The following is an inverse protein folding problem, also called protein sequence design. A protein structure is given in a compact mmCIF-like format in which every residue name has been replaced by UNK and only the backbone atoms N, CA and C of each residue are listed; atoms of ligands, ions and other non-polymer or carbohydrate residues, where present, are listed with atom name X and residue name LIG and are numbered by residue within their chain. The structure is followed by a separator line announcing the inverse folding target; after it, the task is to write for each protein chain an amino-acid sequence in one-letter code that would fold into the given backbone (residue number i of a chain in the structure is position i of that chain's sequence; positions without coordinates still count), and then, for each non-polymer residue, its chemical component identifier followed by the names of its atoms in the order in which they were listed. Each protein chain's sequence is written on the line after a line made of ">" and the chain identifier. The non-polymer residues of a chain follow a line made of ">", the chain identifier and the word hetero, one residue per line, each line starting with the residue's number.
data_IF_182528882159
#
_entry.id   IF_182528882159
#
_cell.length_a   1.000
_cell.length_b   1.000
_cell.length_c   1.000
_cell.angle_alpha   90.00
_cell.angle_beta   90.00
_cell.angle_gamma   90.00
#
_symmetry.space_group_name_H-M   'P 1'
#
loop_
_entity.id
_entity.type
_entity.pdbx_description
1 polymer ?
#
# COMPACT_ATOMS: atom_id res chain seq x y z
N UNK A 1 -46.78 40.06 44.24
CA UNK A 1 -45.89 38.93 43.66
C UNK A 1 -46.32 38.13 42.13
N UNK A 2 -45.10 38.82 41.43
CA UNK A 2 -45.22 38.73 39.91
C UNK A 2 -44.39 37.74 40.03
N UNK A 3 -44.41 36.35 39.54
CA UNK A 3 -43.64 35.20 39.11
C UNK A 3 -43.10 35.12 37.93
N UNK A 4 -41.81 35.73 37.71
CA UNK A 4 -41.18 35.32 36.13
C UNK A 4 -40.63 34.22 35.77
N UNK A 5 -41.17 33.68 34.95
CA UNK A 5 -40.94 32.56 34.21
C UNK A 5 -39.93 32.58 33.54
N UNK A 6 -38.62 32.52 33.67
CA UNK A 6 -37.15 32.45 32.82
C UNK A 6 -37.07 31.11 31.51
N UNK A 7 -37.38 30.94 30.92
CA UNK A 7 -37.43 30.14 29.29
C UNK A 7 -35.71 29.94 29.16
N UNK A 8 -35.30 29.13 29.86
CA UNK A 8 -34.47 28.58 29.30
C UNK A 8 -34.05 27.80 27.50
N UNK A 9 -34.19 28.44 26.59
CA UNK A 9 -34.22 27.65 25.23
C UNK A 9 -33.00 26.91 25.54
N UNK A 10 -32.72 25.93 25.45
CA UNK A 10 -31.40 25.50 24.58
C UNK A 10 -31.42 25.29 22.95
N UNK A 11 -30.47 25.82 22.33
CA UNK A 11 -30.28 26.39 21.27
C UNK A 11 -28.58 24.72 20.94
N UNK A 12 -29.84 23.30 20.63
CA UNK A 12 -29.25 22.47 19.99
C UNK A 12 -28.40 22.67 18.46
N UNK A 13 -27.21 22.60 19.25
CA UNK A 13 -26.39 23.18 17.58
C UNK A 13 -25.90 21.63 16.76
N UNK A 14 -26.67 21.02 16.33
CA UNK A 14 -26.49 20.04 15.42
C UNK A 14 -25.20 20.42 14.37
N UNK A 15 -24.19 19.67 15.16
CA UNK A 15 -22.95 19.61 14.00
C UNK A 15 -23.15 18.54 13.09
N UNK A 16 -23.64 18.50 12.08
CA UNK A 16 -23.66 17.47 11.34
C UNK A 16 -22.40 17.12 10.38
N UNK A 17 -21.39 16.24 11.09
CA UNK A 17 -20.56 15.95 10.73
C UNK A 17 -20.53 14.81 9.52
N UNK A 18 -20.60 15.93 7.98
CA UNK A 18 -20.03 14.84 7.11
C UNK A 18 -18.96 14.22 6.45
N UNK A 19 -19.28 13.13 6.69
CA UNK A 19 -17.88 12.33 6.55
C UNK A 19 -17.47 12.42 5.15
N UNK A 20 -16.39 13.49 4.68
CA UNK A 20 -15.86 14.23 3.97
C UNK A 20 -15.32 13.06 3.40
N UNK A 21 -15.66 12.39 1.82
CA UNK A 21 -14.83 11.41 1.08
C UNK A 21 -13.86 12.27 0.34
N UNK A 22 -12.87 10.97 0.74
CA UNK A 22 -11.44 11.79 0.11
C UNK A 22 -11.38 11.52 -1.24
N UNK A 23 -10.71 12.82 -1.65
CA UNK A 23 -10.58 12.82 -3.42
C UNK A 23 -9.81 11.67 -3.65
N UNK A 24 -9.89 11.65 -5.12
CA UNK A 24 -9.35 10.41 -6.10
C UNK A 24 -8.25 10.30 -6.11
N UNK A 25 -7.87 11.50 -5.98
CA UNK A 25 -5.88 12.46 -6.29
C UNK A 25 -5.74 13.23 -5.37
N UNK A 26 -4.71 12.91 -4.91
CA UNK A 26 -3.98 14.30 -3.62
C UNK A 26 -4.33 15.16 -4.34
N UNK A 27 -4.51 16.43 -3.61
CA UNK A 27 -5.03 17.66 -4.58
C UNK A 27 -3.75 18.65 -3.81
N UNK A 28 -3.47 18.21 -2.47
CA UNK A 28 -2.81 19.68 -1.67
C UNK A 28 -0.99 18.55 -1.65
N UNK A 29 0.00 19.31 -1.59
CA UNK A 29 0.89 19.39 -0.88
C UNK A 29 1.04 19.47 0.26
N UNK A 30 2.00 18.24 0.63
CA UNK A 30 2.36 17.99 2.44
C UNK A 30 3.93 17.86 2.46
N UNK A 31 4.33 18.72 3.34
CA UNK A 31 5.72 18.58 4.05
C UNK A 31 5.43 17.48 5.03
N UNK A 32 6.42 16.69 4.52
CA UNK A 32 6.52 15.12 5.83
C UNK A 32 6.73 15.48 7.30
N UNK A 33 5.88 14.79 8.06
CA UNK A 33 6.04 15.26 9.58
C UNK A 33 7.82 14.86 10.17
N UNK A 34 8.59 15.68 10.63
CA UNK A 34 9.58 16.00 11.23
C UNK A 34 10.02 14.28 11.87
N UNK A 35 8.83 13.64 11.93
CA UNK A 35 8.93 12.17 13.07
C UNK A 35 8.77 11.09 12.36
N UNK A 36 8.87 11.53 10.92
CA UNK A 36 8.56 10.32 10.04
C UNK A 36 9.56 8.98 10.42
N UNK A 37 8.18 7.93 10.18
CA UNK A 37 9.14 6.69 10.27
C UNK A 37 8.57 5.77 9.11
N UNK A 38 9.12 4.87 8.31
CA UNK A 38 8.85 3.20 7.77
C UNK A 38 9.09 2.36 8.23
N UNK A 39 8.24 2.34 9.23
CA UNK A 39 8.10 0.84 10.01
C UNK A 39 6.67 0.01 9.88
N UNK A 40 5.96 0.75 8.99
CA UNK A 40 5.02 -0.02 8.49
C UNK A 40 3.92 0.76 9.21
N UNK A 41 3.75 1.50 9.83
CA UNK A 41 2.79 2.08 10.16
C UNK A 41 2.32 3.16 10.04
N UNK A 42 0.88 3.95 10.13
CA UNK A 42 0.67 5.52 9.53
C UNK A 42 0.28 6.48 10.64
N UNK A 43 1.26 5.96 11.80
CA UNK A 43 0.91 6.71 12.90
C UNK A 43 1.09 8.43 12.78
N UNK A 44 1.72 8.57 12.18
CA UNK A 44 2.54 10.14 12.07
C UNK A 44 1.13 10.72 10.87
N UNK A 45 0.47 10.19 10.83
CA UNK A 45 -0.94 10.41 9.50
C UNK A 45 -1.85 10.60 10.47
N UNK A 46 -2.26 9.95 11.39
CA UNK A 46 -3.30 9.54 12.64
C UNK A 46 -4.37 8.94 11.71
N UNK A 47 -3.78 8.23 10.30
CA UNK A 47 -5.15 7.64 9.88
C UNK A 47 -5.94 8.64 8.68
N UNK A 48 -5.08 9.67 8.92
CA UNK A 48 -6.10 11.51 7.98
C UNK A 48 -4.98 11.10 6.65
N UNK A 49 -5.17 9.88 5.25
CA UNK A 49 -4.94 9.96 4.18
C UNK A 49 -5.19 11.45 3.31
N UNK A 50 -5.20 11.23 2.55
CA UNK A 50 -5.13 12.45 1.07
C UNK A 50 -5.53 12.25 0.03
N UNK A 51 -5.40 10.76 -0.11
CA UNK A 51 -6.93 10.53 -1.38
C UNK A 51 -7.12 8.63 -1.19
N UNK A 52 -8.18 8.14 -2.00
CA UNK A 52 -8.53 6.95 -2.10
C UNK A 52 -8.61 6.66 -3.96
N UNK A 53 -8.12 5.82 -4.11
CA UNK A 53 -8.03 5.74 -5.60
C UNK A 53 -9.28 4.59 -6.20
N UNK A 54 -10.06 4.78 -6.45
CA UNK A 54 -11.14 3.53 -6.59
C UNK A 54 -10.98 2.34 -7.46
N UNK A 55 -9.66 2.31 -8.31
CA UNK A 55 -9.71 1.66 -9.38
C UNK A 55 -8.27 0.48 -8.89
N UNK A 56 -7.82 1.18 -7.63
CA UNK A 56 -6.97 0.09 -7.15
C UNK A 56 -7.22 -0.39 -5.60
N UNK A 57 -7.99 0.82 -5.01
CA UNK A 57 -8.95 0.66 -3.57
C UNK A 57 -7.92 1.15 -2.72
N UNK A 58 -6.84 2.07 -3.28
CA UNK A 58 -5.57 2.03 -2.21
C UNK A 58 -5.55 3.68 -1.46
N UNK A 59 -6.02 3.41 -0.56
CA UNK A 59 -5.94 5.18 0.82
C UNK A 59 -3.93 5.37 0.20
N UNK A 60 -4.15 7.00 -0.13
CA UNK A 60 -2.72 7.31 -0.04
C UNK A 60 -1.79 8.73 0.18
N UNK A 61 -1.34 8.89 0.82
CA UNK A 61 -0.83 10.34 1.46
C UNK A 61 1.06 10.37 0.40
N UNK A 62 1.24 11.17 -0.23
CA UNK A 62 2.46 11.83 -0.82
C UNK A 62 2.79 12.96 0.03
N UNK A 63 4.00 13.01 0.60
CA UNK A 63 4.75 13.88 1.19
C UNK A 63 6.14 14.26 0.69
N UNK A 64 7.00 15.38 1.02
CA UNK A 64 8.02 15.50 1.05
C UNK A 64 8.79 16.52 1.85
N UNK A 65 10.21 15.94 2.54
CA UNK A 65 11.34 17.14 3.12
C UNK A 65 12.16 17.56 2.16
N UNK A 66 13.29 18.78 2.51
CA UNK A 66 14.35 18.57 1.06
C UNK A 66 14.70 17.63 0.84
N UNK A 67 15.10 16.35 1.27
CA UNK A 67 15.91 15.25 1.05
C UNK A 67 15.16 14.23 0.64
N UNK A 68 14.16 13.74 0.39
CA UNK A 68 13.46 12.47 0.16
C UNK A 68 11.58 12.97 -0.39
N UNK A 69 11.29 12.08 -1.21
CA UNK A 69 9.84 12.07 -1.28
C UNK A 69 9.37 10.92 -0.65
N UNK A 70 7.92 10.88 -0.02
CA UNK A 70 7.75 9.86 0.99
C UNK A 70 6.24 9.37 -0.01
N UNK A 71 6.15 8.36 -0.10
CA UNK A 71 4.77 7.36 0.03
C UNK A 71 4.11 6.76 0.91
N UNK A 72 2.72 7.00 1.50
CA UNK A 72 2.38 6.20 2.42
C UNK A 72 1.04 5.08 1.71
N UNK A 73 1.37 4.27 1.82
CA UNK A 73 -0.42 3.59 1.27
C UNK A 73 -0.88 2.58 2.30
N UNK A 74 -2.31 2.61 2.74
CA UNK A 74 -2.93 1.96 3.16
C UNK A 74 -3.99 0.93 2.25
N UNK A 75 -3.96 -0.45 2.58
CA UNK A 75 -5.37 -1.41 2.02
C UNK A 75 -5.95 -2.09 2.86
N UNK A 76 -7.15 -2.19 2.86
CA UNK A 76 -7.89 -2.44 3.83
C UNK A 76 -8.18 -3.66 2.96
N UNK A 77 -8.46 -3.79 1.88
CA UNK A 77 -9.71 -5.06 1.06
C UNK A 77 -8.08 -6.52 0.82
N UNK A 78 -9.00 -7.37 1.71
CA UNK A 78 -7.91 -8.39 1.66
C UNK A 78 -7.38 -9.18 0.23
N UNK A 79 -8.74 -9.27 -0.70
CA UNK A 79 -8.15 -9.07 -2.13
C UNK A 79 -7.39 -8.48 -2.63
N UNK A 80 -6.84 -7.04 -2.40
CA UNK A 80 -6.09 -6.49 -3.08
C UNK A 80 -4.88 -6.42 -2.34
N UNK A 81 -4.97 -6.77 -0.92
CA UNK A 81 -3.45 -7.40 -0.07
C UNK A 81 -3.02 -8.55 -0.81
N UNK A 82 -3.66 -9.31 -0.78
CA UNK A 82 -3.06 -11.05 -1.37
C UNK A 82 -2.60 -10.19 -3.07
N UNK A 83 -2.74 -9.52 -3.81
CA UNK A 83 -2.31 -9.06 -4.88
C UNK A 83 -1.00 -8.60 -4.95
N UNK A 84 -1.12 -7.56 -4.00
CA UNK A 84 -0.01 -7.17 -3.50
C UNK A 84 1.13 -8.03 -2.91
N UNK A 85 0.92 -8.96 -1.88
CA UNK A 85 1.45 -9.81 -1.63
C UNK A 85 2.68 -10.83 -2.77
N UNK A 86 1.27 -11.13 -4.02
CA UNK A 86 1.74 -11.85 -4.58
C UNK A 86 2.70 -11.26 -5.95
N UNK A 87 2.75 -9.55 -6.06
CA UNK A 87 2.87 -9.14 -7.19
C UNK A 87 3.48 -7.54 -6.95
N UNK A 88 3.39 -7.21 -5.73
CA UNK A 88 3.96 -5.88 -5.79
C UNK A 88 3.10 -4.58 -5.80
N UNK A 89 3.69 -3.29 -5.39
CA UNK A 89 3.34 -2.37 -5.74
C UNK A 89 4.35 -1.69 -6.57
N UNK A 90 4.38 -1.55 -7.44
CA UNK A 90 4.92 -0.62 -8.34
C UNK A 90 4.94 1.20 -8.15
N UNK A 91 5.76 1.74 -7.78
CA UNK A 91 5.64 3.74 -7.58
C UNK A 91 6.36 4.07 -8.74
N UNK A 92 5.96 4.65 -9.92
CA UNK A 92 6.73 5.10 -10.79
C UNK A 92 6.58 7.18 -10.61
N UNK A 93 7.50 7.22 -10.66
CA UNK A 93 8.11 8.62 -10.72
C UNK A 93 8.20 9.09 -12.21
N UNK A 94 7.29 10.39 -12.76
CA UNK A 94 8.21 10.82 -14.14
C UNK A 94 8.19 12.51 -14.10
N UNK A 95 9.12 13.04 -14.42
CA UNK A 95 9.46 14.49 -13.87
C UNK A 95 8.77 15.16 -15.10
N UNK A 96 8.67 14.57 -16.51
CA UNK A 96 8.28 15.26 -17.68
C UNK A 96 6.84 15.56 -17.81
N UNK A 97 5.76 15.16 -16.58
CA UNK A 97 4.55 15.08 -16.43
C UNK A 97 3.77 14.23 -17.79
N UNK A 98 4.99 13.46 -18.25
CA UNK A 98 4.40 11.95 -18.93
C UNK A 98 3.60 11.11 -17.64
N UNK A 99 2.54 10.52 -18.84
CA UNK A 99 1.40 9.62 -17.97
C UNK A 99 1.86 8.08 -18.92
N UNK A 100 3.15 7.78 -18.87
CA UNK A 100 3.45 6.72 -20.08
C UNK A 100 4.10 5.98 -19.25
N UNK A 101 3.84 4.41 -19.11
CA UNK A 101 4.77 3.92 -18.18
C UNK A 101 6.34 3.16 -19.11
N UNK A 102 5.88 3.37 -20.59
CA UNK A 102 7.42 2.99 -21.49
C UNK A 102 8.58 4.44 -21.59
N UNK A 103 7.99 5.31 -20.64
CA UNK A 103 9.24 6.33 -20.89
C UNK A 103 10.16 6.31 -19.83
N UNK A 104 11.47 6.53 -20.94
CA UNK A 104 12.58 6.78 -20.44
C UNK A 104 13.34 7.07 -19.25
N UNK A 105 12.66 8.24 -18.96
CA UNK A 105 12.79 9.36 -17.85
C UNK A 105 11.79 8.66 -16.52
N UNK A 106 11.48 7.54 -16.46
CA UNK A 106 10.61 6.92 -15.58
C UNK A 106 11.77 7.00 -14.13
N UNK A 107 11.32 6.73 -13.26
CA UNK A 107 12.30 6.19 -11.75
C UNK A 107 11.09 5.46 -11.34
N UNK A 108 10.91 4.29 -11.38
CA UNK A 108 10.39 2.91 -10.82
C UNK A 108 10.68 2.06 -9.43
N UNK A 109 10.18 2.04 -8.88
CA UNK A 109 10.28 0.90 -7.65
C UNK A 109 8.98 -0.04 -7.31
N UNK A 110 9.45 -1.24 -7.00
CA UNK A 110 8.14 -2.50 -7.04
C UNK A 110 8.60 -3.02 -5.87
N UNK A 111 7.86 -3.02 -4.80
CA UNK A 111 7.89 -3.88 -3.49
C UNK A 111 6.64 -4.08 -3.00
N UNK A 112 6.77 -5.23 -2.13
CA UNK A 112 7.44 -6.26 -1.94
C UNK A 112 7.60 -7.26 -2.93
N UNK A 113 8.51 -7.44 -2.94
CA UNK A 113 8.83 -8.53 -4.01
C UNK A 113 9.39 -9.97 -3.13
N UNK A 114 8.45 -11.22 -3.61
CA UNK A 114 8.61 -12.27 -2.70
C UNK A 114 8.93 -14.03 -3.20
N UNK A 115 9.01 -14.61 -2.96
CA UNK A 115 9.18 -16.02 -3.51
C UNK A 115 7.73 -16.08 -3.66
N UNK A 116 6.92 -16.81 -4.53
CA UNK A 116 5.89 -17.35 -5.16
C UNK A 116 5.80 -18.30 -3.83
N UNK A 117 6.81 -19.34 -2.78
CA UNK A 117 6.40 -20.32 -2.15
C UNK A 117 6.47 -19.53 -0.77
N UNK A 118 6.58 -18.28 -0.11
CA UNK A 118 6.93 -17.78 0.99
C UNK A 118 5.80 -16.38 1.12
N UNK A 119 4.46 -16.25 -0.05
CA UNK A 119 4.05 -15.28 0.05
C UNK A 119 2.94 -15.63 1.38
N UNK A 120 2.81 -14.67 2.02
CA UNK A 120 2.02 -14.98 3.07
C UNK A 120 0.74 -14.57 2.53
N UNK A 121 -0.43 -15.86 2.67
CA UNK A 121 -1.68 -16.12 2.03
C UNK A 121 -2.77 -15.68 3.67
N UNK A 122 -3.41 -14.35 3.51
CA UNK A 122 -4.18 -13.69 4.51
C UNK A 122 -5.46 -14.26 3.93
N UNK A 123 -6.43 -15.11 4.24
CA UNK A 123 -7.35 -15.60 3.52
C UNK A 123 -8.39 -15.48 4.76
N UNK A 124 -9.34 -14.45 4.45
CA UNK A 124 -10.41 -14.03 5.60
C UNK A 124 -11.55 -15.24 5.22
N UNK A 125 -11.56 -16.14 5.81
CA UNK A 125 -12.93 -17.33 5.20
C UNK A 125 -14.48 -16.51 5.56
N UNK A 126 -15.15 -16.20 4.43
CA UNK A 126 -16.29 -15.52 4.75
C UNK A 126 -17.25 -16.69 4.88
N UNK A 127 -17.85 -16.55 5.70
CA UNK A 127 -18.97 -17.85 6.46
C UNK A 127 -19.31 -18.08 7.69
N UNK A 128 -18.24 -17.93 8.27
CA UNK A 128 -18.20 -18.38 10.06
C UNK A 128 -18.38 -17.22 10.85
N UNK A 129 -19.26 -17.09 12.23
CA UNK A 129 -18.79 -15.47 13.20
C UNK A 129 -17.68 -15.28 13.43
N UNK A 130 -16.20 -15.91 12.77
CA UNK A 130 -15.33 -15.83 13.20
C UNK A 130 -13.85 -15.19 12.31
N UNK A 131 -13.51 -14.55 11.55
CA UNK A 131 -12.66 -13.89 10.70
C UNK A 131 -11.24 -14.94 11.13
N UNK A 132 -11.22 -16.07 10.21
CA UNK A 132 -10.00 -16.66 10.05
C UNK A 132 -8.89 -16.02 9.40
N UNK A 133 -8.01 -15.58 9.43
CA UNK A 133 -6.89 -15.60 9.11
C UNK A 133 -5.68 -16.57 9.24
N UNK A 134 -5.57 -17.77 7.40
CA UNK A 134 -4.72 -18.47 7.63
C UNK A 134 -3.38 -17.89 7.21
N UNK A 135 -2.24 -18.31 7.64
CA UNK A 135 -1.36 -18.34 7.14
C UNK A 135 -0.60 -19.33 6.67
N UNK A 136 -0.38 -19.61 5.42
CA UNK A 136 0.34 -20.76 4.84
C UNK A 136 1.17 -20.23 3.59
N UNK A 137 2.36 -20.57 4.52
CA UNK A 137 3.93 -20.86 3.50
C UNK A 137 4.09 -22.09 2.56
N UNK A 138 4.11 -22.48 1.74
CA UNK A 138 5.17 -23.14 0.65
C UNK A 138 4.34 -23.98 -0.43
N UNK A 139 4.85 -24.46 -1.05
CA UNK A 139 3.59 -25.29 -2.31
C UNK A 139 4.60 -26.86 -1.47
N UNK A 140 3.06 -27.72 -1.77
CA UNK A 140 3.48 -29.09 -1.32
C UNK A 140 2.94 -29.50 -0.01
N UNK A 141 3.05 -28.79 1.05
CA UNK A 141 2.07 -29.28 2.51
C UNK A 141 0.93 -29.05 2.03
N UNK A 142 0.36 -30.58 1.65
CA UNK A 142 -1.39 -30.23 2.57
C UNK A 142 -1.41 -29.85 3.85
N UNK A 143 -2.60 -29.26 4.05
CA UNK A 143 -2.40 -28.50 4.89
C UNK A 143 -2.26 -29.85 6.28
N UNK A 144 -1.39 -29.42 6.61
CA UNK A 144 -1.31 -30.32 8.19
C UNK A 144 -2.11 -29.70 8.70
N UNK A 145 -2.94 -31.15 9.75
CA UNK A 145 -3.85 -30.31 10.22
C UNK A 145 -3.56 -29.20 11.53
N UNK A 146 -2.76 -28.67 12.04
CA UNK A 146 -2.45 -27.68 12.85
C UNK A 146 -3.20 -26.28 11.93
N UNK A 147 -4.46 -26.64 12.17
CA UNK A 147 -5.69 -25.25 11.87
C UNK A 147 -5.44 -24.56 13.36
N UNK A 148 -4.70 -23.22 13.35
CA UNK A 148 -4.58 -22.74 15.11
C UNK A 148 -6.12 -22.48 14.97
N UNK A 149 -7.08 -23.05 15.57
CA UNK A 149 -7.92 -22.66 16.24
C UNK A 149 -7.85 -21.23 17.16
N UNK A 150 -8.05 -19.74 16.18
CA UNK A 150 -8.51 -18.74 16.64
C UNK A 150 -9.81 -18.87 17.45
N UNK A 151 -9.81 -19.01 18.33
CA UNK A 151 -11.24 -18.50 19.17
C UNK A 151 -10.75 -16.75 19.32
N UNK A 152 -11.81 -15.98 19.00
CA UNK A 152 -11.93 -14.72 19.24
C UNK A 152 -10.93 -13.83 18.54
N UNK A 153 -11.29 -12.49 17.78
CA UNK A 153 -10.69 -11.37 17.46
C UNK A 153 -9.23 -11.35 16.73
N UNK A 154 -8.94 -11.05 15.91
CA UNK A 154 -7.33 -10.54 15.31
C UNK A 154 -6.72 -10.45 16.43
N UNK A 155 -5.90 -11.60 17.78
CA UNK A 155 -4.91 -11.38 18.21
C UNK A 155 -4.18 -10.73 17.38
N UNK A 156 -2.67 -9.69 18.61
CA UNK A 156 -1.75 -9.12 17.97
C UNK A 156 -0.80 -10.12 18.00
N UNK A 157 -1.07 -11.34 18.24
CA UNK A 157 0.24 -12.43 17.46
C UNK A 157 0.08 -13.02 16.04
N UNK A 158 -1.35 -12.41 14.83
CA UNK A 158 -1.11 -12.61 14.16
C UNK A 158 -1.06 -11.78 12.89
N UNK A 159 -1.39 -10.48 13.44
CA UNK A 159 -0.73 -9.43 12.75
C UNK A 159 0.97 -9.28 13.17
N UNK A 160 1.57 -9.90 14.19
CA UNK A 160 2.99 -9.84 14.02
C UNK A 160 3.66 -10.94 13.16
N UNK A 161 3.03 -12.60 13.01
CA UNK A 161 3.06 -13.45 12.44
C UNK A 161 2.83 -13.23 11.04
N UNK A 162 2.01 -12.59 10.35
CA UNK A 162 2.07 -12.07 9.14
C UNK A 162 3.43 -10.70 9.01
N UNK A 163 3.19 -9.80 9.64
CA UNK A 163 4.29 -8.68 9.47
C UNK A 163 5.76 -9.47 9.64
N UNK A 164 6.09 -10.43 10.50
CA UNK A 164 7.55 -11.62 10.66
C UNK A 164 7.50 -12.07 9.32
N UNK A 165 6.34 -12.20 8.41
CA UNK A 165 7.01 -13.35 7.16
C UNK A 165 7.14 -12.48 6.24
N UNK A 166 6.54 -11.33 6.38
CA UNK A 166 6.62 -10.20 5.55
C UNK A 166 8.05 -9.64 5.24
N UNK A 167 8.38 -9.75 6.60
CA UNK A 167 9.73 -8.90 6.50
C UNK A 167 11.07 -10.09 6.61
N UNK A 168 10.66 -11.21 6.07
CA UNK A 168 11.58 -12.05 6.39
C UNK A 168 11.63 -12.43 5.19
N UNK A 169 10.98 -12.09 4.33
CA UNK A 169 10.90 -12.66 2.91
C UNK A 169 10.47 -11.54 1.88
N UNK A 170 10.59 -10.46 1.87
CA UNK A 170 10.42 -9.51 1.24
C UNK A 170 12.18 -8.86 1.71
N UNK A 171 13.07 -8.87 0.82
CA UNK A 171 14.46 -8.55 1.09
C UNK A 171 14.91 -7.54 -0.07
N UNK A 172 14.19 -7.84 -0.88
CA UNK A 172 14.35 -7.00 -2.35
C UNK A 172 13.31 -5.85 -2.43
N UNK A 173 13.99 -4.62 -3.11
CA UNK A 173 13.35 -3.79 -3.99
C UNK A 173 13.66 -3.61 -5.63
N UNK A 174 13.20 -4.12 -6.18
CA UNK A 174 13.13 -4.15 -7.49
C UNK A 174 13.13 -2.24 -7.76
N UNK A 175 14.48 -1.77 -8.67
CA UNK A 175 14.58 -0.43 -9.20
C UNK A 175 14.60 -0.93 -10.37
N UNK A 176 14.42 0.99 -11.31
CA UNK A 176 14.24 0.77 -12.88
C UNK A 176 14.44 2.29 -13.14
N UNK A 177 15.37 3.24 -13.82
CA UNK A 177 15.86 4.22 -13.81
C UNK A 177 16.27 5.25 -13.12
N UNK A 178 16.70 4.72 -12.25
CA UNK A 178 17.73 5.63 -11.72
C UNK A 178 19.03 5.68 -12.26
N UNK A 179 19.58 7.24 -12.86
CA UNK A 179 21.24 7.22 -12.95
C UNK A 179 22.06 6.74 -12.53
N UNK A 180 22.21 6.42 -11.05
CA UNK A 180 23.33 6.37 -10.63
C UNK A 180 23.49 5.17 -9.52
N UNK A 181 21.97 4.19 -10.00
CA UNK A 181 22.05 2.78 -9.49
C UNK A 181 21.55 1.98 -10.94
N UNK A 182 22.36 1.03 -10.77
CA UNK A 182 21.72 -0.31 -12.18
C UNK A 182 20.58 -0.66 -11.59
N UNK A 183 20.04 -0.66 -13.07
CA UNK A 183 18.15 -1.30 -13.07
C UNK A 183 18.27 -2.64 -12.62
N UNK A 184 17.89 -3.11 -11.66
CA UNK A 184 17.83 -4.60 -11.31
C UNK A 184 17.10 -4.70 -9.83
N UNK A 185 17.65 -5.61 -8.83
CA UNK A 185 17.14 -5.79 -7.59
C UNK A 185 18.34 -5.27 -6.80
N UNK A 186 17.55 -4.52 -5.71
CA UNK A 186 18.11 -3.73 -4.49
C UNK A 186 17.91 -4.32 -3.33
N UNK A 187 18.79 -4.33 -2.56
CA UNK A 187 18.79 -5.20 -0.77
C UNK A 187 17.71 -3.98 0.15
N UNK A 188 17.02 -4.20 0.91
CA UNK A 188 15.89 -3.40 1.39
C UNK A 188 16.93 -2.73 2.50
N UNK A 189 18.51 -3.22 2.59
CA UNK A 189 19.19 -2.91 3.58
C UNK A 189 20.32 -2.41 2.58
N UNK A 190 19.93 -1.12 1.66
CA UNK A 190 20.52 -0.70 0.48
C UNK A 190 21.58 0.89 1.18
N UNK A 191 22.82 1.04 0.89
CA UNK A 191 23.41 2.14 1.13
C UNK A 191 23.03 3.60 0.76
N UNK A 192 22.38 3.37 -0.38
CA UNK A 192 21.76 4.49 -1.39
C UNK A 192 20.49 5.50 -0.74
N UNK A 193 19.90 4.99 0.62
CA UNK A 193 18.87 5.39 1.60
C UNK A 193 17.70 5.27 0.77
N UNK A 194 17.34 4.35 0.68
CA UNK A 194 16.10 4.44 -0.32
C UNK A 194 15.50 3.53 0.52
N UNK A 195 14.43 3.31 1.42
CA UNK A 195 13.79 3.02 2.02
C UNK A 195 12.82 2.67 1.82
N UNK A 196 11.75 1.14 2.27
CA UNK A 196 10.86 0.60 2.53
C UNK A 196 10.26 0.47 3.83
N UNK A 197 9.42 0.35 4.78
CA UNK A 197 8.28 0.07 5.11
C UNK A 197 7.03 -0.79 5.09
N UNK A 198 6.82 -1.90 5.43
CA UNK A 198 5.79 -2.32 5.19
C UNK A 198 5.05 -3.52 6.42
N UNK A 199 3.74 -3.19 6.98
CA UNK A 199 3.29 -4.28 7.91
C UNK A 199 1.79 -4.41 7.81
N UNK A 200 1.75 -5.08 9.08
CA UNK A 200 -0.21 -5.57 8.94
C UNK A 200 -0.52 -4.66 10.33
N UNK A 201 -1.58 -3.83 10.45
CA UNK A 201 -2.00 -3.87 11.76
C UNK A 201 -3.08 -4.77 12.51
N UNK A 202 -3.43 -4.59 13.55
CA UNK A 202 -4.04 -5.69 14.30
C UNK A 202 -5.44 -6.04 13.62
N UNK A 203 -5.95 -5.44 12.75
CA UNK A 203 -7.41 -5.82 12.14
C UNK A 203 -6.65 -6.29 10.90
N UNK A 204 -5.58 -6.54 10.01
CA UNK A 204 -5.39 -7.17 8.91
C UNK A 204 -5.01 -5.71 7.84
N UNK A 205 -5.31 -5.13 8.27
CA UNK A 205 -5.05 -3.73 7.39
C UNK A 205 -3.48 -3.81 6.86
N UNK A 206 -3.18 -3.86 5.54
CA UNK A 206 -1.70 -3.48 5.49
C UNK A 206 -1.48 -1.72 4.56
N UNK A 207 -0.34 -1.83 5.64
CA UNK A 207 0.55 -0.38 5.22
C UNK A 207 1.70 -0.44 4.92
N UNK A 208 2.06 0.29 3.63
CA UNK A 208 3.01 0.12 2.53
C UNK A 208 3.94 1.81 2.84
N UNK A 209 5.42 1.87 3.07
CA UNK A 209 5.83 3.42 3.12
C UNK A 209 7.28 3.48 2.41
N UNK A 210 7.37 4.45 1.55
CA UNK A 210 8.28 4.14 0.99
C UNK A 210 9.11 5.10 0.89
N UNK A 211 9.96 5.91 1.36
CA UNK A 211 11.30 6.97 0.84
C UNK A 211 12.20 6.85 -0.26
N UNK A 212 12.02 7.80 -1.28
CA UNK A 212 13.20 8.06 -2.25
C UNK A 212 13.99 9.16 -2.29
N UNK A 213 14.95 9.43 -1.71
CA UNK A 213 15.54 10.79 -2.12
C UNK A 213 16.09 11.15 -3.38
N UNK A 214 15.81 12.32 -2.94
CA UNK A 214 15.18 13.24 -3.98
C UNK A 214 16.63 13.48 -5.09
N UNK A 215 17.60 12.93 -4.83
CA UNK A 215 18.94 13.41 -5.19
C UNK A 215 18.99 12.28 -6.14
N UNK A 216 18.03 11.30 -6.39
CA UNK A 216 17.84 10.39 -7.62
C UNK A 216 16.26 10.56 -8.21
N UNK A 217 15.97 11.34 -8.57
CA UNK A 217 14.67 11.99 -8.80
C UNK A 217 14.84 13.38 -9.78
N UNK A 218 16.02 13.38 -10.22
CA UNK A 218 16.63 14.48 -11.30
C UNK A 218 15.65 15.09 -11.80
N UNK A 219 15.62 16.35 -11.91
CA UNK A 219 14.69 17.45 -12.93
C UNK A 219 13.28 17.86 -12.45
N UNK A 220 12.85 16.61 -10.98
CA UNK A 220 11.70 17.07 -10.50
C UNK A 220 12.23 18.57 -9.47
N UNK A 221 13.35 18.39 -8.89
CA UNK A 221 14.09 19.49 -7.89
C UNK A 221 13.96 21.01 -8.92
N UNK A 222 14.16 20.84 -10.01
CA UNK A 222 14.13 21.94 -10.44
C UNK A 222 12.68 22.38 -11.12
N UNK A 223 11.56 21.32 -11.18
CA UNK A 223 10.15 22.03 -11.81
C UNK A 223 9.48 21.66 -10.58
N UNK A 224 9.70 21.24 -9.82
CA UNK A 224 8.67 21.26 -7.92
C UNK A 224 7.34 20.35 -7.99
N UNK A 225 7.15 20.11 -9.83
CA UNK A 225 6.08 19.07 -10.04
C UNK A 225 6.02 18.29 -10.59
N UNK A 226 5.43 17.61 -11.03
CA UNK A 226 5.75 15.74 -11.15
C UNK A 226 4.58 15.09 -11.37
N UNK A 227 5.07 13.95 -12.70
CA UNK A 227 3.47 12.59 -12.59
C UNK A 227 4.11 11.53 -11.69
N UNK A 228 3.11 10.99 -11.33
CA UNK A 228 3.28 9.70 -10.43
C UNK A 228 2.19 8.50 -10.81
N UNK A 229 2.75 7.56 -10.88
CA UNK A 229 1.60 6.32 -11.30
C UNK A 229 2.04 5.45 -9.77
N UNK A 230 0.85 4.84 -9.56
CA UNK A 230 0.49 3.70 -8.18
C UNK A 230 -0.08 2.85 -9.26
N UNK A 231 1.13 1.44 -9.34
CA UNK A 231 0.25 0.52 -10.26
C UNK A 231 0.32 -0.58 -8.76
N UNK A 232 -0.38 -1.91 -9.35
CA UNK A 232 -0.74 -2.86 -8.57
C UNK A 232 -0.54 -3.94 -9.28
N UNK A 233 0.51 -4.36 -9.40
CA UNK A 233 1.30 -5.61 -10.93
C UNK A 233 0.29 -6.89 -10.54
N UNK A 234 0.10 -7.18 -12.13
CA UNK A 234 -0.30 -8.79 -12.18
C UNK A 234 0.35 -9.48 -11.81
N UNK A 235 -0.03 -10.79 -10.60
CA UNK A 235 0.96 -12.01 -10.45
C UNK A 235 1.53 -12.70 -12.19
N UNK A 236 0.68 -12.71 -13.06
CA UNK A 236 1.33 -12.73 -14.54
C UNK A 236 2.73 -12.30 -15.10
N UNK A 237 2.63 -10.75 -14.11
CA UNK A 237 4.13 -10.01 -14.90
C UNK A 237 5.52 -10.79 -13.49
N UNK A 238 5.07 -11.27 -13.02
CA UNK A 238 6.01 -11.84 -11.65
C UNK A 238 6.31 -13.10 -12.07
N UNK A 239 5.86 -13.72 -12.96
CA UNK A 239 6.43 -15.38 -13.09
C UNK A 239 7.46 -15.78 -12.87
N UNK A 240 7.75 -16.18 -12.08
CA UNK A 240 9.30 -17.06 -11.86
C UNK A 240 9.30 -18.25 -12.64
N UNK A 241 10.07 -18.96 -13.25
CA UNK A 241 10.86 -20.10 -13.35
C UNK A 241 10.21 -21.08 -12.33
N UNK A 242 9.30 -21.93 -12.76
CA UNK A 242 8.44 -23.31 -11.92
C UNK A 242 7.27 -22.77 -11.23
N UNK A 243 6.69 -21.22 -11.32
CA UNK A 243 5.17 -21.48 -10.94
C UNK A 243 4.31 -21.37 -11.88
N UNK A 244 3.27 -22.43 -11.68
CA UNK A 244 2.31 -22.82 -11.92
C UNK A 244 1.17 -21.92 -11.95
N UNK A 245 0.49 -21.39 -12.79
CA UNK A 245 -0.94 -20.50 -12.95
C UNK A 245 -1.58 -21.65 -12.86
N UNK A 246 -2.48 -21.92 -11.61
CA UNK A 246 -3.91 -22.81 -11.77
C UNK A 246 -4.65 -22.35 -11.52
N UNK A 247 -5.80 -22.05 -12.44
CA UNK A 247 -7.33 -21.33 -12.56
C UNK A 247 -8.04 -22.34 -12.13
N UNK A 248 -9.34 -21.72 -11.27
CA UNK A 248 -10.51 -22.13 -10.78
C UNK A 248 -11.43 -22.08 -12.22
N UNK A 249 -12.16 -23.22 -12.37
CA UNK A 249 -13.46 -22.73 -12.99
C UNK A 249 -14.65 -23.23 -12.52
N UNK A 250 -15.55 -22.52 -13.09
CA UNK A 250 -17.14 -22.93 -12.43
C UNK A 250 -17.80 -22.95 -13.61
N UNK A 251 -18.41 -23.66 -13.79
CA UNK A 251 -19.27 -23.89 -14.98
C UNK A 251 -18.50 -23.50 -16.72
N UNK A 252 -17.36 -23.67 -16.90
CA UNK A 252 -16.25 -23.85 -17.32
C UNK A 252 -16.04 -22.27 -17.91
N UNK A 253 -16.33 -21.46 -16.89
CA UNK A 253 -15.74 -20.21 -16.95
C UNK A 253 -14.79 -19.74 -15.47
N UNK A 254 -13.91 -19.25 -15.94
CA UNK A 254 -12.74 -18.63 -15.01
C UNK A 254 -13.70 -17.95 -13.94
N UNK A 255 -13.25 -18.13 -12.82
CA UNK A 255 -13.50 -17.60 -11.42
C UNK A 255 -13.21 -15.96 -11.62
N UNK A 256 -13.96 -15.16 -11.13
CA UNK A 256 -13.47 -13.72 -11.39
C UNK A 256 -12.57 -13.35 -10.35
N UNK A 257 -12.28 -13.95 -9.04
CA UNK A 257 -11.36 -13.92 -8.32
C UNK A 257 -9.88 -13.68 -8.43
N UNK A 258 -9.63 -14.40 -9.86
CA UNK A 258 -8.63 -15.16 -10.27
C UNK A 258 -8.60 -13.75 -11.37
N UNK A 259 -9.36 -13.44 -11.75
CA UNK A 259 -9.24 -12.01 -13.09
C UNK A 259 -8.44 -10.97 -12.68
N UNK A 260 -9.06 -10.71 -11.76
CA UNK A 260 -8.43 -9.75 -10.41
C UNK A 260 -6.95 -9.58 -10.23
N UNK A 261 -6.20 -10.80 -9.66
CA UNK A 261 -5.06 -11.16 -9.14
C UNK A 261 -4.13 -11.16 -10.49
N UNK A 262 -4.72 -11.59 -12.05
CA UNK A 262 -3.94 -11.68 -13.04
C UNK A 262 -3.77 -10.13 -13.92
N UNK A 263 -4.52 -9.21 -13.63
CA UNK A 263 -4.96 -8.15 -13.89
C UNK A 263 -3.75 -7.17 -13.45
N UNK A 264 -3.58 -6.10 -14.23
CA UNK A 264 -2.86 -5.11 -13.41
C UNK A 264 -4.20 -3.60 -13.33
N UNK A 265 -3.51 -3.30 -12.01
CA UNK A 265 -4.87 -1.67 -11.73
C UNK A 265 -3.51 -0.92 -11.20
N UNK A 266 -3.79 0.63 -11.91
CA UNK A 266 -3.12 0.97 -11.88
C UNK A 266 -3.64 2.65 -11.86
N UNK A 267 -2.95 3.26 -12.15
CA UNK A 267 -3.86 5.25 -11.62
C UNK A 267 -2.25 6.05 -12.00
N UNK A 268 -2.67 6.90 -12.62
CA UNK A 268 -1.63 8.11 -12.62
C UNK A 268 -2.38 9.32 -12.04
N UNK A 269 -1.51 10.06 -11.14
CA UNK A 269 -1.64 11.55 -10.51
C UNK A 269 -0.22 12.51 -10.85
N UNK A 270 -0.94 13.78 -10.24
CA UNK A 270 0.16 14.86 -10.33
C UNK A 270 0.75 15.20 -8.70
N UNK A 271 2.16 15.76 -8.56
CA UNK A 271 2.22 16.32 -7.27
C UNK A 271 3.72 17.48 -7.62
N UNK A 272 2.72 17.62 -6.33
CA UNK A 272 3.73 19.77 -6.61
C UNK A 272 4.76 20.05 -5.09
N UNK A 273 5.77 18.96 -4.95
CA UNK A 273 6.71 19.47 -3.91
C UNK A 273 6.13 20.70 -2.89
N UNK A 274 5.83 20.15 -1.55
CA UNK A 274 5.62 21.13 -0.61
C UNK A 274 6.88 21.74 -0.25
N UNK A 275 7.00 23.07 -0.25
CA UNK A 275 7.99 24.13 0.04
C UNK A 275 8.73 24.57 1.33
N UNK A 276 9.17 24.42 1.75
CA UNK A 276 10.23 24.56 3.58
C UNK A 276 8.69 26.08 3.63
N UNK A 277 8.57 25.66 4.77
CA UNK A 277 7.96 27.25 5.48
C UNK A 277 8.95 27.86 6.05
#
# INVERSE_FOLDING_TARGET
>A
MKNAWIIISFLVIYTSTTAQTLPLKQEISLRAPSNIKLDGKSTEWGDKFQAFDKATEVFYTISNNDENLYFTIKVKQPRVIEKIMNAGITITVNNTGKKDDEATDNVSLTFPLMDYSNVPRIVTASGAKTKRIMVSAGRGTRPTDYEPEFNSTPSDSLKDVATKLLKANAKTIKIKGIKEIPDGDLSVYNQENIIVGAAFDHTGVYIYELAIPLKYLRGIVNQTRFTYNIKLQSRLNVLRPGMVTSYNYVGGERVSADLDLDSTTDFWGEYTLASKQ
#
